data_IF_515508924169
#
_entry.id   IF_515508924169
#
_cell.length_a   1.000
_cell.length_b   1.000
_cell.length_c   1.000
_cell.angle_alpha   90.00
_cell.angle_beta   90.00
_cell.angle_gamma   90.00
#
_symmetry.space_group_name_H-M   'P 1'
#
loop_
_entity.id
_entity.type
_entity.pdbx_description
1 polymer ?
#
# COMPACT_ATOMS: atom_id res chain seq x y z
N UNK A 1 -13.94 -4.64 -6.34
CA UNK A 1 -12.86 -4.10 -7.94
C UNK A 1 -12.62 -5.41 -8.48
N UNK A 2 -13.18 -5.38 -9.62
CA UNK A 2 -12.81 -6.72 -10.55
C UNK A 2 -11.96 -6.38 -11.70
N UNK A 3 -10.55 -5.23 -11.68
CA UNK A 3 -10.18 -4.59 -12.30
C UNK A 3 -8.86 -5.26 -12.54
N UNK A 4 -8.91 -5.36 -14.14
CA UNK A 4 -7.32 -5.98 -14.32
C UNK A 4 -6.32 -5.30 -14.83
N UNK A 5 -5.23 -5.30 -15.05
CA UNK A 5 -4.03 -4.43 -15.33
C UNK A 5 -4.18 -3.79 -16.67
N UNK A 6 -4.63 -4.77 -17.25
CA UNK A 6 -4.67 -4.28 -18.89
C UNK A 6 -5.85 -2.97 -18.85
N UNK A 7 -6.66 -3.16 -18.26
CA UNK A 7 -7.80 -2.21 -18.44
C UNK A 7 -7.06 -0.97 -17.81
N UNK A 8 -5.98 -0.82 -17.16
CA UNK A 8 -5.32 0.24 -16.51
C UNK A 8 -3.79 0.54 -17.17
N UNK A 9 -3.79 0.05 -18.10
CA UNK A 9 -2.41 -0.12 -18.74
C UNK A 9 -2.25 1.29 -19.18
N UNK A 10 -0.83 2.10 -19.37
CA UNK A 10 -0.66 3.02 -19.42
C UNK A 10 -0.40 3.42 -21.06
N UNK A 11 -0.41 2.12 -21.72
CA UNK A 11 0.11 1.99 -23.46
C UNK A 11 -0.57 0.73 -23.62
N UNK A 12 -1.04 0.43 -24.71
CA UNK A 12 -1.29 -0.85 -25.27
C UNK A 12 0.22 -1.25 -25.86
N UNK A 13 0.17 -2.95 -25.76
CA UNK A 13 1.40 -3.54 -25.94
C UNK A 13 2.00 -3.20 -27.49
N UNK A 14 1.10 -2.93 -28.08
CA UNK A 14 1.79 -2.98 -29.51
C UNK A 14 2.41 -1.12 -30.06
N UNK A 15 2.15 -0.41 -28.29
CA UNK A 15 3.25 1.18 -28.60
C UNK A 15 4.54 0.57 -28.57
N UNK A 16 5.12 -0.86 -27.72
CA UNK A 16 6.43 -0.90 -27.23
C UNK A 16 7.00 -1.73 -28.86
N UNK A 17 6.00 -2.61 -29.23
CA UNK A 17 6.77 -3.16 -30.55
C UNK A 17 6.68 -2.18 -31.84
N UNK A 18 5.80 -1.12 -31.64
CA UNK A 18 6.22 -0.10 -32.70
C UNK A 18 7.23 0.61 -32.29
N UNK A 19 8.08 1.32 -31.17
CA UNK A 19 8.69 1.67 -31.05
C UNK A 19 9.93 0.98 -31.00
N UNK A 20 10.04 -0.06 -31.09
CA UNK A 20 11.44 -1.04 -31.13
C UNK A 20 11.73 -0.92 -29.27
N UNK A 21 10.97 -0.88 -28.56
CA UNK A 21 10.97 -1.50 -27.15
C UNK A 21 10.90 -2.29 -26.75
N UNK A 22 11.89 -3.33 -26.37
CA UNK A 22 11.83 -4.58 -25.79
C UNK A 22 11.12 -4.71 -24.25
N UNK A 23 10.07 -5.49 -23.67
CA UNK A 23 9.34 -5.36 -22.61
C UNK A 23 10.07 -6.58 -22.06
N UNK A 24 10.63 -6.88 -21.27
CA UNK A 24 10.92 -8.09 -20.28
C UNK A 24 10.11 -8.06 -19.27
N UNK A 25 8.90 -8.88 -18.99
CA UNK A 25 7.79 -8.75 -17.87
C UNK A 25 8.62 -9.83 -16.86
N UNK A 26 7.98 -9.67 -15.47
CA UNK A 26 8.56 -11.27 -14.57
C UNK A 26 9.66 -11.35 -14.80
N UNK A 27 10.61 -10.52 -14.75
CA UNK A 27 11.99 -10.79 -14.45
C UNK A 27 12.73 -9.59 -13.93
N UNK A 28 12.74 -10.14 -12.74
CA UNK A 28 13.42 -9.22 -11.55
C UNK A 28 14.96 -8.82 -11.64
N UNK A 29 15.71 -7.90 -11.81
CA UNK A 29 17.14 -7.98 -11.32
C UNK A 29 17.88 -8.53 -10.17
N UNK A 30 18.78 -8.58 -9.63
CA UNK A 30 19.34 -9.13 -8.04
C UNK A 30 19.51 -8.52 -7.17
N UNK A 31 19.54 -8.31 -6.45
CA UNK A 31 19.62 -7.12 -5.16
C UNK A 31 20.72 -5.91 -5.53
N UNK A 32 21.82 -6.45 -6.47
CA UNK A 32 22.67 -5.28 -7.00
C UNK A 32 22.87 -5.56 -8.63
N UNK A 33 23.43 -4.29 -8.73
CA UNK A 33 23.53 -4.00 -10.63
C UNK A 33 25.15 -4.38 -10.59
N UNK A 34 25.87 -4.83 -11.30
CA UNK A 34 27.36 -4.53 -11.85
C UNK A 34 27.35 -3.47 -12.33
N UNK A 35 28.06 -2.43 -11.91
CA UNK A 35 28.18 -1.08 -12.70
C UNK A 35 29.59 -0.97 -13.22
N UNK A 36 30.67 -1.80 -12.44
CA UNK A 36 31.95 -1.88 -13.31
C UNK A 36 32.02 -2.35 -14.56
N UNK A 37 31.31 -4.02 -14.63
CA UNK A 37 31.19 -4.46 -16.08
C UNK A 37 30.01 -4.44 -16.80
N UNK A 38 29.18 -2.95 -16.48
CA UNK A 38 27.55 -2.56 -16.90
C UNK A 38 27.57 -3.63 -16.81
N UNK A 39 26.72 -4.74 -16.40
CA UNK A 39 25.54 -5.80 -16.51
C UNK A 39 24.78 -5.99 -15.06
N UNK A 40 23.59 -6.32 -15.53
CA UNK A 40 22.33 -6.46 -14.86
C UNK A 40 22.18 -8.03 -14.88
N UNK A 41 21.96 -8.68 -13.31
CA UNK A 41 22.33 -10.20 -13.29
C UNK A 41 20.85 -10.35 -12.52
N UNK A 42 20.03 -11.39 -12.84
CA UNK A 42 18.80 -11.68 -12.85
C UNK A 42 18.54 -12.34 -11.65
N UNK A 43 17.38 -12.94 -11.52
CA UNK A 43 17.61 -13.77 -10.08
C UNK A 43 17.52 -15.10 -10.47
N UNK A 44 17.32 -15.70 -11.65
CA UNK A 44 17.06 -17.01 -12.41
C UNK A 44 18.94 -16.93 -12.90
N UNK A 45 19.57 -16.17 -12.64
CA UNK A 45 20.83 -15.67 -13.59
C UNK A 45 21.35 -15.71 -14.97
N UNK A 46 20.32 -14.96 -15.50
CA UNK A 46 20.40 -14.25 -16.90
C UNK A 46 21.21 -13.07 -16.26
N UNK A 47 22.04 -12.55 -17.42
CA UNK A 47 22.89 -11.67 -17.63
C UNK A 47 23.05 -10.45 -18.72
N UNK A 48 22.59 -9.39 -18.26
CA UNK A 48 22.21 -8.55 -19.67
C UNK A 48 23.28 -6.95 -19.75
N UNK A 49 24.00 -7.07 -20.57
CA UNK A 49 24.84 -5.92 -20.56
C UNK A 49 24.08 -4.92 -21.12
N UNK A 50 24.85 -3.45 -20.71
CA UNK A 50 23.97 -2.22 -20.95
C UNK A 50 25.14 -0.96 -21.17
N UNK A 51 24.71 -0.46 -22.05
CA UNK A 51 25.88 0.90 -22.26
C UNK A 51 25.01 2.36 -20.99
N UNK A 52 23.43 2.01 -20.97
CA UNK A 52 23.53 3.12 -19.79
C UNK A 52 22.27 2.08 -18.76
N UNK A 53 22.31 2.78 -17.96
CA UNK A 53 21.62 1.96 -16.69
C UNK A 53 20.29 2.96 -16.20
N UNK A 54 18.69 2.96 -16.20
CA UNK A 54 17.93 3.81 -15.51
C UNK A 54 17.02 2.86 -14.44
N UNK A 55 17.44 3.15 -12.95
CA UNK A 55 16.87 2.27 -12.01
C UNK A 55 15.40 3.06 -11.86
N UNK A 56 14.62 2.65 -12.26
CA UNK A 56 12.91 2.98 -12.08
C UNK A 56 12.27 1.73 -11.73
N UNK A 57 12.91 1.45 -10.10
CA UNK A 57 12.36 0.16 -9.15
C UNK A 57 11.18 0.69 -8.35
N UNK A 58 11.13 1.87 -8.18
CA UNK A 58 9.59 2.68 -7.35
C UNK A 58 10.07 2.20 -5.70
N UNK A 59 9.08 2.21 -5.47
CA UNK A 59 9.25 1.87 -3.92
C UNK A 59 8.63 0.51 -3.37
N UNK A 60 8.76 0.08 -2.05
CA UNK A 60 8.16 -1.58 -1.59
C UNK A 60 6.91 -0.74 -0.62
N UNK A 61 5.96 -1.28 -0.44
CA UNK A 61 5.29 -1.45 0.59
C UNK A 61 5.61 -1.61 2.00
N UNK A 62 5.63 -0.18 2.90
CA UNK A 62 5.91 -0.25 4.69
C UNK A 62 4.77 -1.72 5.17
N UNK A 63 5.52 -1.68 5.65
CA UNK A 63 4.53 -2.99 6.97
C UNK A 63 4.77 -2.66 7.77
N UNK A 64 3.85 -3.03 9.19
CA UNK A 64 4.11 -2.74 10.42
C UNK A 64 4.52 -3.50 10.92
N UNK A 65 5.97 -2.99 12.01
CA UNK A 65 6.32 -3.48 13.12
C UNK A 65 5.67 -3.93 14.36
N UNK A 66 5.12 -4.40 14.58
CA UNK A 66 3.85 -5.06 15.59
C UNK A 66 3.55 -6.57 15.74
N UNK A 67 2.86 -6.93 16.74
CA UNK A 67 2.63 -8.28 17.09
C UNK A 67 1.43 -8.44 15.96
N UNK A 68 1.26 -9.83 15.51
CA UNK A 68 0.33 -10.54 14.61
C UNK A 68 0.55 -9.62 13.49
N UNK A 69 2.14 -8.86 13.03
CA UNK A 69 2.00 -8.65 11.87
C UNK A 69 1.69 -9.28 10.24
N UNK A 70 1.62 -10.92 10.46
CA UNK A 70 1.92 -12.04 9.58
C UNK A 70 0.25 -12.60 9.85
N UNK A 71 -0.66 -11.88 10.57
CA UNK A 71 -1.60 -12.28 10.24
C UNK A 71 -2.69 -12.29 8.84
N UNK A 72 -3.47 -13.03 8.57
CA UNK A 72 -4.39 -13.04 7.42
C UNK A 72 -5.30 -12.08 7.15
N UNK A 73 -5.37 -11.29 6.43
CA UNK A 73 -6.24 -10.04 5.94
C UNK A 73 -5.69 -8.73 6.20
N UNK A 74 -4.62 -8.92 6.77
CA UNK A 74 -3.69 -8.03 7.00
C UNK A 74 -2.76 -7.22 5.62
N UNK A 75 -3.00 -6.15 4.53
CA UNK A 75 -2.97 -6.32 3.48
C UNK A 75 -2.35 -4.45 2.77
N UNK A 76 -0.70 -4.78 2.28
CA UNK A 76 -0.43 -3.76 1.54
C UNK A 76 -1.18 -3.63 0.11
N UNK A 77 -1.35 -2.45 -0.42
CA UNK A 77 -1.61 -2.17 -2.08
C UNK A 77 -0.58 -1.91 -3.07
N UNK A 78 -0.06 -2.88 -3.33
CA UNK A 78 0.85 -2.34 -4.81
C UNK A 78 0.39 -2.64 -6.10
N UNK A 79 -0.01 -3.75 -6.41
CA UNK A 79 -0.93 -4.24 -7.70
C UNK A 79 -2.47 -4.20 -7.47
N UNK A 80 -2.73 -4.44 -8.81
CA UNK A 80 -4.19 -4.28 -9.00
C UNK A 80 -4.97 -5.25 -7.79
N UNK A 81 -4.31 -6.62 -7.89
CA UNK A 81 -4.69 -7.94 -7.37
C UNK A 81 -4.46 -7.63 -5.84
N UNK A 82 -3.60 -7.00 -5.43
CA UNK A 82 -3.58 -6.25 -3.86
C UNK A 82 -5.32 -5.55 -3.57
N UNK A 83 -5.40 -5.03 -4.53
CA UNK A 83 -6.68 -3.80 -4.41
C UNK A 83 -8.20 -4.99 -4.36
N UNK A 84 -8.14 -5.84 -5.51
CA UNK A 84 -8.71 -6.45 -5.60
C UNK A 84 -9.52 -8.03 -4.29
N UNK A 85 -8.16 -8.11 -4.15
CA UNK A 85 -8.38 -8.98 -2.61
C UNK A 85 -8.88 -8.39 -1.34
N UNK A 86 -8.28 -7.10 -1.23
CA UNK A 86 -9.25 -6.00 -0.16
C UNK A 86 -10.15 -5.79 -0.11
N UNK A 87 -10.90 -5.70 -1.40
CA UNK A 87 -12.48 -5.24 -1.80
C UNK A 87 -12.88 -6.69 -1.32
N UNK A 88 -12.65 -7.50 -1.93
CA UNK A 88 -13.73 -8.97 -1.80
C UNK A 88 -13.40 -9.05 -0.43
N UNK A 89 -12.62 -9.29 0.33
CA UNK A 89 -12.54 -9.25 1.81
C UNK A 89 -13.46 -7.84 2.48
N UNK A 90 -13.03 -6.98 2.50
CA UNK A 90 -13.78 -5.86 2.91
C UNK A 90 -15.37 -5.61 3.09
N UNK A 91 -15.93 -6.18 1.97
CA UNK A 91 -17.31 -5.72 1.49
C UNK A 91 -18.04 -6.64 2.57
N UNK A 92 -19.10 -5.50 3.19
CA UNK A 92 -19.66 -6.01 4.89
C UNK A 92 -19.22 -6.11 5.83
N UNK A 93 -18.18 -5.60 5.79
CA UNK A 93 -17.09 -5.90 6.94
C UNK A 93 -16.27 -5.16 7.84
N UNK A 94 -15.55 -5.15 8.77
CA UNK A 94 -15.29 -4.19 9.56
C UNK A 94 -13.70 -3.68 8.94
N UNK A 95 -13.55 -2.74 8.16
CA UNK A 95 -12.44 -2.41 7.80
C UNK A 95 -11.03 -1.59 8.44
N UNK A 96 -9.98 -1.70 8.94
CA UNK A 96 -9.07 -0.63 9.74
C UNK A 96 -8.21 -0.18 8.66
N UNK A 97 -8.03 1.24 8.40
CA UNK A 97 -6.92 1.52 7.09
C UNK A 97 -5.56 2.11 8.29
N UNK A 98 -4.79 1.83 8.41
CA UNK A 98 -3.72 2.35 9.14
C UNK A 98 -2.48 3.22 8.10
N UNK A 99 -2.40 4.23 8.58
CA UNK A 99 -2.13 5.81 7.80
C UNK A 99 -3.21 6.44 7.03
N UNK A 100 -3.27 7.70 7.31
CA UNK A 100 -4.44 8.90 6.58
C UNK A 100 -3.20 9.60 5.42
N UNK A 101 -2.55 8.98 4.71
CA UNK A 101 -2.06 9.25 3.24
C UNK A 101 -2.71 9.41 2.25
N UNK A 102 -2.50 9.91 0.61
CA UNK A 102 -3.23 9.69 -0.11
C UNK A 102 -3.77 8.08 -0.30
N UNK A 103 -3.32 6.92 -0.89
CA UNK A 103 -3.51 5.82 -0.80
C UNK A 103 -4.09 5.34 0.83
N UNK A 104 -3.90 5.72 1.68
CA UNK A 104 -5.49 5.07 3.04
C UNK A 104 -6.25 5.80 3.00
N UNK A 105 -6.34 7.26 2.56
CA UNK A 105 -7.67 7.91 2.53
C UNK A 105 -8.19 7.59 1.23
N UNK A 106 -7.76 7.26 0.22
CA UNK A 106 -8.44 6.35 -1.30
C UNK A 106 -8.91 5.48 -1.35
N UNK A 107 -8.36 4.71 -0.28
CA UNK A 107 -8.82 3.28 0.26
C UNK A 107 -10.26 3.03 0.90
N UNK A 108 -9.98 4.68 2.15
CA UNK A 108 -10.90 4.51 3.28
C UNK A 108 -12.39 5.20 2.18
N UNK A 109 -12.27 5.93 1.45
CA UNK A 109 -13.12 6.65 0.66
C UNK A 109 -13.80 5.06 0.25
N UNK A 110 -13.07 4.44 -0.71
CA UNK A 110 -13.89 3.55 -1.61
C UNK A 110 -14.38 2.63 -0.78
N UNK A 111 -13.83 2.24 0.31
CA UNK A 111 -14.53 1.34 1.15
C UNK A 111 -15.53 1.80 2.24
N UNK A 112 -15.75 3.22 2.04
CA UNK A 112 -16.87 3.91 2.77
C UNK A 112 -18.55 3.13 2.79
N UNK A 113 -18.01 3.06 1.49
CA UNK A 113 -19.43 2.48 0.56
C UNK A 113 -19.77 1.08 0.66
N UNK A 114 -19.03 0.32 0.93
CA UNK A 114 -18.49 -1.09 0.42
C UNK A 114 -18.82 -1.77 2.35
N UNK A 115 -17.91 -1.51 3.05
CA UNK A 115 -18.01 -2.08 4.11
C UNK A 115 -18.93 -1.77 5.22
N UNK A 116 -18.51 -2.63 6.27
CA UNK A 116 -19.70 -2.21 7.02
C UNK A 116 -18.96 -1.39 7.83
N UNK A 117 -17.74 -1.04 8.11
CA UNK A 117 -17.21 0.33 9.38
C UNK A 117 -15.89 0.50 8.25
N UNK A 118 -15.29 1.64 8.58
CA UNK A 118 -13.94 1.93 7.94
C UNK A 118 -13.50 2.93 9.55
N UNK A 119 -12.94 2.66 9.99
CA UNK A 119 -11.65 3.14 10.84
C UNK A 119 -10.17 3.66 10.67
N UNK A 120 -10.08 4.54 10.44
CA UNK A 120 -8.30 5.22 9.83
C UNK A 120 -7.44 5.34 11.48
N UNK A 121 -6.79 5.04 11.30
CA UNK A 121 -5.47 5.08 12.93
C UNK A 121 -4.15 5.84 11.72
N UNK A 122 -4.00 6.72 12.85
CA UNK A 122 -3.46 7.43 11.79
C UNK A 122 -2.37 8.42 13.54
N UNK A 123 -1.03 9.08 13.09
CA UNK A 123 0.12 8.87 13.84
C UNK A 123 0.18 10.51 14.11
N UNK A 124 -0.17 11.44 13.16
CA UNK A 124 -0.57 12.73 12.96
C UNK A 124 -1.82 13.36 13.81
N UNK A 125 -1.73 14.57 13.68
CA UNK A 125 -3.08 15.05 14.58
C UNK A 125 -4.28 15.66 13.44
N UNK A 126 -4.05 15.37 11.81
CA UNK A 126 -4.93 15.07 10.60
C UNK A 126 -4.83 14.68 9.61
N UNK A 127 -5.35 13.73 8.50
CA UNK A 127 -5.00 13.07 7.59
C UNK A 127 -4.12 14.81 6.68
N UNK A 128 -3.06 14.16 6.04
CA UNK A 128 -2.31 15.25 5.15
C UNK A 128 -1.50 15.89 5.86
N UNK A 129 -1.33 16.06 7.32
CA UNK A 129 -0.69 16.88 8.01
C UNK A 129 0.22 17.73 7.26
N UNK A 130 1.38 17.14 6.78
CA UNK A 130 2.79 17.29 5.99
C UNK A 130 2.84 17.69 5.36
N UNK A 131 1.44 17.56 4.72
CA UNK A 131 1.53 18.10 2.59
C UNK A 131 0.73 19.54 2.82
N UNK A 132 -0.72 19.51 3.49
CA UNK A 132 -1.46 20.33 3.21
C UNK A 132 -1.72 21.11 4.70
N UNK A 133 -1.11 20.88 5.98
CA UNK A 133 -1.12 21.26 7.31
C UNK A 133 -2.33 20.76 8.22
N UNK A 134 -2.35 20.75 9.22
CA UNK A 134 -3.87 21.06 10.04
C UNK A 134 -5.13 21.46 9.91
N UNK A 135 -5.09 22.36 9.36
CA UNK A 135 -6.54 23.39 9.10
C UNK A 135 -7.07 22.23 7.84
N UNK A 136 -6.34 22.55 6.37
CA UNK A 136 -6.83 21.39 5.95
C UNK A 136 -6.92 20.09 5.78
N UNK A 137 -6.29 19.39 6.74
CA UNK A 137 -5.93 18.17 7.22
C UNK A 137 -7.79 17.93 8.04
N UNK A 138 -7.74 18.57 8.73
CA UNK A 138 -8.80 18.98 9.46
C UNK A 138 -10.37 19.02 8.73
N UNK A 139 -10.27 19.46 7.61
CA UNK A 139 -11.66 19.92 6.60
C UNK A 139 -11.65 18.63 6.00
N UNK A 140 -10.51 18.24 5.28
CA UNK A 140 -10.96 16.82 4.60
C UNK A 140 -11.01 15.38 5.85
N UNK A 141 -10.77 15.64 7.05
CA UNK A 141 -11.45 14.53 8.00
C UNK A 141 -12.84 14.84 8.18
N UNK A 142 -13.10 15.79 8.30
CA UNK A 142 -14.47 16.39 8.83
C UNK A 142 -15.61 15.94 7.52
N UNK A 143 -15.22 16.02 6.71
CA UNK A 143 -15.65 15.22 5.27
C UNK A 143 -15.67 13.88 5.15
N UNK A 144 -14.63 13.01 5.62
CA UNK A 144 -14.90 12.03 5.54
C UNK A 144 -15.22 11.32 6.68
N UNK A 145 -15.59 11.65 8.15
CA UNK A 145 -16.23 11.89 8.91
C UNK A 145 -17.87 11.66 8.59
N UNK A 146 -18.18 12.48 7.90
CA UNK A 146 -19.70 12.74 7.72
C UNK A 146 -20.10 11.14 6.52
N UNK A 147 -19.01 11.22 5.97
CA UNK A 147 -19.16 9.37 5.10
C UNK A 147 -18.81 8.53 5.66
N UNK A 148 -19.32 8.45 7.57
CA UNK A 148 -19.16 7.87 8.41
C UNK A 148 -17.65 7.00 8.71
N UNK A 149 -16.57 7.55 8.09
CA UNK A 149 -15.28 6.96 8.20
C UNK A 149 -14.95 7.52 10.14
N UNK A 150 -14.21 6.73 10.70
CA UNK A 150 -14.29 6.92 12.25
C UNK A 150 -12.64 7.09 12.28
N UNK A 151 -11.97 8.29 12.48
CA UNK A 151 -10.51 8.50 12.62
C UNK A 151 -9.97 8.22 14.02
N UNK A 152 -8.73 7.85 14.05
CA UNK A 152 -7.69 7.30 15.47
C UNK A 152 -6.62 8.49 15.49
N UNK A 153 -6.74 9.36 15.83
CA UNK A 153 -5.48 10.09 15.42
C UNK A 153 -4.91 10.06 16.44
N UNK A 154 -3.26 10.33 16.61
CA UNK A 154 -2.26 10.72 17.60
C UNK A 154 -1.81 9.21 18.00
N UNK A 155 -2.15 7.80 17.46
CA UNK A 155 -2.34 6.64 18.08
C UNK A 155 -1.56 5.81 17.01
N UNK A 156 -0.87 4.46 17.54
CA UNK A 156 -1.16 3.99 16.29
C UNK A 156 -1.38 2.33 16.57
N UNK A 157 -1.26 1.07 15.87
CA UNK A 157 -1.41 -0.19 16.15
C UNK A 157 -0.13 -0.70 16.62
N UNK A 158 -0.63 -1.07 18.47
CA UNK A 158 0.16 -2.10 19.17
C UNK A 158 0.40 -3.22 18.74
N UNK A 159 -0.98 -4.03 18.00
CA UNK A 159 -0.67 -5.50 17.89
C UNK A 159 -2.26 -5.49 17.02
N UNK A 160 -2.27 -7.09 16.41
CA UNK A 160 -2.79 -7.42 15.57
C UNK A 160 -3.65 -8.73 16.09
N UNK A 161 -4.84 -8.88 16.23
CA UNK A 161 -5.19 -10.41 17.06
C UNK A 161 -6.16 -10.54 16.17
N UNK A 162 -6.04 -12.46 16.16
CA UNK A 162 -6.57 -13.02 15.01
C UNK A 162 -7.63 -14.18 16.01
N UNK A 163 -8.43 -14.72 15.07
CA UNK A 163 -9.32 -15.87 15.44
C UNK A 163 -8.68 -16.77 14.54
N UNK A 164 -8.77 -18.01 14.51
CA UNK A 164 -8.97 -18.77 13.50
C UNK A 164 -7.75 -18.47 12.29
N UNK A 165 -7.14 -17.68 12.93
CA UNK A 165 -5.87 -17.47 11.87
C UNK A 165 -5.93 -16.03 11.10
N UNK A 166 -7.03 -15.48 11.42
CA UNK A 166 -7.67 -14.46 10.92
C UNK A 166 -7.99 -13.54 11.59
N UNK A 167 -7.70 -11.73 10.73
CA UNK A 167 -7.39 -10.37 11.64
C UNK A 167 -9.00 -10.78 12.44
N UNK A 168 -9.31 -10.10 13.35
CA UNK A 168 -9.88 -10.01 14.10
C UNK A 168 -10.41 -8.94 14.91
N UNK A 169 -9.08 -8.33 15.50
CA UNK A 169 -8.99 -6.80 16.02
C UNK A 169 -7.86 -6.18 15.98
N UNK A 170 -7.93 -4.90 16.05
CA UNK A 170 -6.69 -4.27 15.82
C UNK A 170 -6.64 -3.37 17.20
N UNK A 171 -5.53 -3.54 17.99
CA UNK A 171 -5.17 -2.89 19.53
C UNK A 171 -4.32 -1.26 19.32
N UNK A 172 -5.11 -0.52 19.67
CA UNK A 172 -4.22 0.60 19.24
C UNK A 172 -3.31 1.00 21.01
N UNK A 173 -2.05 2.10 20.83
CA UNK A 173 -1.39 1.95 21.78
C UNK A 173 -2.26 3.11 22.49
N UNK A 174 -3.23 3.34 22.29
CA UNK A 174 -4.33 4.86 23.13
C UNK A 174 -5.40 3.40 23.83
N UNK A 175 -5.08 2.28 23.90
CA UNK A 175 -5.90 1.20 24.48
C UNK A 175 -7.42 1.19 24.06
N UNK A 176 -7.63 1.32 23.06
CA UNK A 176 -8.97 0.91 22.18
C UNK A 176 -8.55 -0.75 21.50
N UNK A 177 -9.74 -0.88 21.09
CA UNK A 177 -9.68 -1.89 20.74
C UNK A 177 -10.63 -1.88 19.38
N UNK A 178 -10.42 -2.14 18.19
CA UNK A 178 -11.44 -2.21 17.26
C UNK A 178 -11.32 -3.28 16.83
N UNK A 179 -12.62 -3.80 16.35
CA UNK A 179 -13.46 -4.95 15.71
C UNK A 179 -12.48 -4.46 14.15
N UNK A 180 -11.90 -5.85 13.45
CA UNK A 180 -11.19 -5.76 12.42
C UNK A 180 -11.31 -6.63 11.76
N UNK A 181 -12.51 -7.11 10.37
CA UNK A 181 -11.75 -8.37 9.64
C UNK A 181 -10.62 -8.21 8.51
N UNK A 182 -10.53 -6.89 8.36
CA UNK A 182 -9.62 -6.34 6.88
C UNK A 182 -8.64 -4.98 7.70
N UNK A 183 -7.29 -5.51 7.39
CA UNK A 183 -6.75 -3.75 8.00
C UNK A 183 -5.92 -3.21 6.71
N UNK A 184 -5.76 -2.25 6.25
CA UNK A 184 -5.01 -2.01 4.99
C UNK A 184 -3.74 -0.68 5.23
N UNK A 185 -3.05 -1.46 5.46
CA UNK A 185 -1.68 -0.51 5.95
C UNK A 185 -0.69 0.61 4.37
N UNK A 186 -1.59 1.84 4.40
CA UNK A 186 -1.92 3.28 3.80
C UNK A 186 -0.78 3.91 3.91
N UNK A 187 0.32 3.63 4.52
CA UNK A 187 1.36 4.50 5.24
C UNK A 187 2.37 5.24 3.63
N UNK A 188 2.70 6.25 3.25
CA UNK A 188 3.82 7.07 2.70
C UNK A 188 5.14 6.39 2.82
N UNK A 189 5.91 6.83 1.83
CA UNK A 189 7.42 5.42 1.77
C UNK A 189 8.24 6.30 1.41
N UNK A 190 9.40 5.97 1.73
CA UNK A 190 10.93 6.61 0.90
C UNK A 190 11.10 5.42 -0.76
N UNK A 191 12.06 5.93 -1.48
CA UNK A 191 12.14 5.23 -2.69
C UNK A 191 13.12 4.11 -1.71
N UNK A 192 12.97 2.84 -2.81
CA UNK A 192 13.68 1.50 -2.82
C UNK A 192 14.69 1.57 -2.90
N UNK A 193 15.50 2.61 -3.67
CA UNK A 193 16.86 2.57 -3.89
C UNK A 193 17.79 2.49 -2.83
N UNK A 194 18.05 1.48 -2.24
CA UNK A 194 19.73 0.94 -1.65
C UNK A 194 20.95 1.28 -2.20
N UNK A 195 20.93 2.92 -2.38
CA UNK A 195 21.80 3.14 -2.70
C UNK A 195 23.00 3.49 -1.73
N UNK A 196 23.62 1.88 -1.33
CA UNK A 196 24.71 2.56 0.12
C UNK A 196 25.75 3.18 -1.06
N UNK A 197 25.75 4.19 0.08
CA UNK A 197 26.87 5.33 -0.83
C UNK A 197 28.13 4.16 -0.18
#
# INVERSE_FOLDING_TARGET
>A
MDSHADQIALRPKEFFRTNDIEVLTEMQVRVSVDVKNKTAIFKDGFKMEYNKLLLATGNTPKTLSCKGKEVENVFTIRAVEDANRVVKVATGKNAVVVGASFLGMEVAAYLSEKAHSVSVVELEEAPFRKSFGAKVGRTIMKMFENNRVKFYMQTEVLELREQEGKLKEVVLKSGKVLRADVCVIGIAMPPSACCDK
#
